data_IF_946052440027
#
_entry.id   IF_946052440027
#
_cell.length_a   1.000
_cell.length_b   1.000
_cell.length_c   1.000
_cell.angle_alpha   90.00
_cell.angle_beta   90.00
_cell.angle_gamma   90.00
#
_symmetry.space_group_name_H-M   'P 1'
#
loop_
_entity.id
_entity.type
_entity.pdbx_description
1 polymer ?
#
# COMPACT_ATOMS: atom_id res chain seq x y z
N UNK A 1 0.79 15.43 -8.19
CA UNK A 1 0.34 14.10 -8.45
C UNK A 1 2.26 13.15 -8.83
N UNK A 2 1.92 12.61 -8.28
CA UNK A 2 3.39 11.46 -7.99
C UNK A 2 3.47 10.81 -9.44
N UNK A 3 4.94 10.65 -9.64
CA UNK A 3 5.03 9.33 -11.37
C UNK A 3 4.24 10.69 -12.20
N UNK A 4 4.12 12.21 -12.67
CA UNK A 4 3.45 12.55 -13.53
C UNK A 4 3.68 12.16 -14.99
N UNK A 5 5.35 12.16 -14.96
CA UNK A 5 5.90 11.98 -16.41
C UNK A 5 5.67 10.54 -16.61
N UNK A 6 5.64 9.63 -15.76
CA UNK A 6 5.11 7.85 -16.17
C UNK A 6 3.72 7.67 -16.46
N UNK A 7 2.82 8.51 -15.49
CA UNK A 7 1.56 7.42 -15.18
C UNK A 7 0.86 8.76 -15.66
N UNK A 8 -0.52 8.39 -17.15
CA UNK A 8 -1.05 9.20 -17.65
C UNK A 8 -2.27 9.96 -16.72
N UNK A 9 -2.25 10.29 -15.83
CA UNK A 9 -3.09 10.97 -14.41
C UNK A 9 -4.29 11.48 -14.86
N UNK A 10 -3.87 13.13 -16.16
CA UNK A 10 -4.80 13.24 -17.08
C UNK A 10 -6.11 12.50 -17.28
N UNK A 11 -5.68 11.32 -17.78
CA UNK A 11 -6.64 10.51 -18.71
C UNK A 11 -7.42 9.82 -17.76
N UNK A 12 -7.17 9.65 -16.16
CA UNK A 12 -8.12 9.25 -15.21
C UNK A 12 -9.14 10.34 -14.70
N UNK A 13 -8.07 11.51 -14.40
CA UNK A 13 -9.02 12.79 -13.75
C UNK A 13 -9.79 13.54 -14.68
N UNK A 14 -9.49 13.48 -15.72
CA UNK A 14 -10.58 13.80 -16.43
C UNK A 14 -11.72 13.05 -16.56
N UNK A 15 -11.41 12.18 -16.29
CA UNK A 15 -13.14 10.68 -16.50
C UNK A 15 -13.94 10.80 -15.28
N UNK A 16 -13.27 11.51 -14.22
CA UNK A 16 -13.81 11.55 -12.63
C UNK A 16 -14.36 13.05 -12.67
N UNK A 17 -15.62 12.95 -12.40
CA UNK A 17 -16.61 14.26 -11.39
C UNK A 17 -16.47 13.89 -10.02
N UNK A 18 -16.20 15.17 -9.68
CA UNK A 18 -16.72 15.07 -7.50
C UNK A 18 -18.34 15.31 -7.87
N UNK A 19 -19.31 14.45 -6.47
CA UNK A 19 -20.79 14.86 -6.73
C UNK A 19 -21.36 14.53 -5.40
N UNK A 20 -21.31 15.62 -4.59
CA UNK A 20 -21.83 15.47 -3.25
C UNK A 20 -23.53 15.07 -3.22
N UNK A 21 -23.51 14.15 -2.24
CA UNK A 21 -24.69 13.17 -2.15
C UNK A 21 -25.30 13.03 -3.36
N UNK A 22 -24.28 11.84 -3.96
CA UNK A 22 -25.06 11.79 -5.33
C UNK A 22 -26.43 10.95 -5.45
N UNK A 23 -27.40 11.32 -5.65
CA UNK A 23 -28.83 10.55 -5.90
C UNK A 23 -29.12 9.36 -6.69
N UNK A 24 -28.31 8.83 -7.34
CA UNK A 24 -28.26 8.13 -8.22
C UNK A 24 -27.83 6.63 -7.90
N UNK A 25 -27.14 6.76 -6.78
CA UNK A 25 -26.72 5.89 -5.76
C UNK A 25 -27.52 5.51 -4.70
N UNK A 26 -27.77 4.40 -4.23
CA UNK A 26 -28.60 3.90 -3.10
C UNK A 26 -27.65 3.07 -2.05
N UNK A 27 -26.77 3.40 -1.12
CA UNK A 27 -27.13 5.00 -0.32
C UNK A 27 -26.82 6.10 -1.16
N UNK A 28 -27.31 7.23 -0.91
CA UNK A 28 -26.62 8.59 -1.45
C UNK A 28 -24.91 8.64 -0.72
N UNK A 29 -24.29 9.01 -1.71
CA UNK A 29 -22.68 8.99 -1.55
C UNK A 29 -22.41 10.36 -1.76
N UNK A 30 -20.82 10.73 -1.67
CA UNK A 30 -19.92 12.11 -1.66
C UNK A 30 -19.09 11.28 -2.43
N UNK A 31 -18.62 11.02 -3.16
CA UNK A 31 -17.63 10.65 -3.69
C UNK A 31 -17.20 11.70 -5.40
N UNK A 32 -16.05 10.90 -6.01
CA UNK A 32 -15.28 10.76 -7.36
C UNK A 32 -16.90 9.76 -7.83
N UNK A 33 -17.04 10.12 -9.20
CA UNK A 33 -17.87 9.10 -10.24
C UNK A 33 -17.56 9.75 -11.15
N UNK A 34 -17.51 8.21 -11.96
CA UNK A 34 -17.50 7.89 -13.71
C UNK A 34 -18.54 9.37 -14.03
N UNK A 35 -17.68 10.46 -15.34
CA UNK A 35 -18.69 11.55 -16.10
C UNK A 35 -19.72 10.88 -17.11
N UNK A 36 -19.38 9.60 -18.05
CA UNK A 36 -20.11 9.09 -18.42
C UNK A 36 -19.49 9.16 -20.07
N UNK A 37 -18.57 9.93 -20.40
CA UNK A 37 -18.19 10.17 -21.21
C UNK A 37 -18.24 9.66 -22.56
N UNK A 38 -18.33 9.87 -24.10
CA UNK A 38 -18.09 8.85 -24.93
C UNK A 38 -16.54 8.22 -24.90
N UNK A 39 -16.08 7.05 -25.21
CA UNK A 39 -14.96 6.23 -25.08
C UNK A 39 -14.37 6.63 -23.58
N UNK A 40 -14.85 6.95 -22.52
CA UNK A 40 -14.43 6.98 -21.51
C UNK A 40 -14.00 5.59 -20.75
N UNK A 41 -14.23 4.40 -21.01
CA UNK A 41 -13.82 2.98 -20.84
C UNK A 41 -12.56 3.10 -21.75
N UNK A 42 -12.09 3.44 -22.98
CA UNK A 42 -11.19 3.50 -23.62
C UNK A 42 -10.06 4.26 -22.55
N UNK A 43 -10.30 5.38 -22.39
CA UNK A 43 -9.43 6.21 -21.55
C UNK A 43 -8.92 5.69 -20.31
N UNK A 44 -10.12 4.91 -19.29
CA UNK A 44 -9.53 4.37 -18.10
C UNK A 44 -9.03 3.15 -18.41
N UNK A 45 -9.06 2.41 -19.45
CA UNK A 45 -8.33 0.95 -19.77
C UNK A 45 -7.08 1.57 -20.53
N UNK A 46 -6.41 2.83 -21.11
CA UNK A 46 -5.39 3.14 -21.46
C UNK A 46 -4.79 3.41 -20.02
N UNK A 47 -5.33 4.21 -19.40
CA UNK A 47 -4.20 4.56 -17.64
C UNK A 47 -4.03 3.01 -16.91
N UNK A 48 -5.07 2.63 -16.88
CA UNK A 48 -4.61 0.96 -16.33
C UNK A 48 -3.79 0.29 -16.71
N UNK A 49 -3.45 0.13 -18.23
CA UNK A 49 -2.51 -0.37 -19.05
C UNK A 49 -1.15 0.54 -18.37
N UNK A 50 -1.43 2.09 -18.43
CA UNK A 50 0.39 2.64 -18.00
C UNK A 50 0.27 2.30 -17.02
N UNK A 51 -0.27 2.53 -15.82
CA UNK A 51 0.55 2.29 -14.30
C UNK A 51 0.65 0.46 -14.24
N UNK A 52 0.12 -0.38 -14.91
CA UNK A 52 0.54 -1.95 -14.92
C UNK A 52 1.88 -1.65 -15.64
N UNK A 53 2.09 -1.11 -16.55
CA UNK A 53 3.25 -0.88 -17.26
C UNK A 53 4.43 -0.39 -16.62
N UNK A 54 3.86 0.71 -15.83
CA UNK A 54 5.18 1.68 -15.35
C UNK A 54 5.76 0.66 -14.06
N UNK A 55 4.45 0.35 -13.62
CA UNK A 55 4.88 -1.07 -11.81
C UNK A 55 6.01 -1.63 -11.98
N UNK A 56 5.55 -2.75 -13.76
CA UNK A 56 6.49 -3.67 -14.34
C UNK A 56 7.96 -2.86 -14.33
N UNK A 57 7.85 -1.77 -15.08
CA UNK A 57 9.24 -1.69 -15.47
C UNK A 57 10.20 -1.09 -13.63
N UNK A 58 9.19 -0.46 -13.16
CA UNK A 58 9.91 -0.30 -12.04
C UNK A 58 10.53 -1.29 -11.31
N UNK A 59 9.34 -2.50 -10.66
CA UNK A 59 10.08 -3.69 -10.59
C UNK A 59 11.23 -4.46 -11.07
N UNK A 60 10.94 -4.67 -12.69
CA UNK A 60 12.16 -4.90 -13.19
C UNK A 60 13.44 -3.95 -12.89
N UNK A 61 13.63 -2.69 -13.03
CA UNK A 61 14.76 -2.03 -12.55
C UNK A 61 15.12 -2.16 -11.23
N UNK A 62 14.07 -2.25 -10.29
CA UNK A 62 14.64 -2.08 -9.13
C UNK A 62 14.63 -3.82 -8.49
N UNK A 63 14.25 -4.78 -9.18
CA UNK A 63 15.14 -6.05 -9.37
C UNK A 63 16.53 -6.18 -10.12
N UNK A 64 16.78 -5.63 -11.14
CA UNK A 64 18.22 -5.41 -11.01
C UNK A 64 19.22 -5.02 -10.71
N UNK A 65 18.42 -4.43 -9.45
CA UNK A 65 19.95 -3.87 -8.72
C UNK A 65 20.16 -5.06 -7.66
N UNK A 66 19.65 -6.09 -7.70
CA UNK A 66 19.75 -7.56 -6.80
C UNK A 66 20.37 -8.85 -7.76
N UNK A 67 21.24 -9.72 -6.69
CA UNK A 67 21.66 -10.54 -7.71
C UNK A 67 20.87 -11.86 -7.96
N UNK A 68 20.77 -12.48 -9.11
CA UNK A 68 19.57 -13.50 -9.39
C UNK A 68 19.39 -14.51 -8.69
N UNK A 69 20.75 -14.99 -7.93
CA UNK A 69 20.62 -15.73 -7.18
C UNK A 69 21.12 -15.14 -5.88
N UNK A 70 20.38 -16.32 -4.70
CA UNK A 70 21.11 -15.87 -3.33
C UNK A 70 21.26 -16.76 -2.50
N UNK A 71 22.69 -17.27 -1.92
CA UNK A 71 23.04 -17.96 -0.97
C UNK A 71 22.29 -17.88 0.45
N UNK A 72 20.61 -18.60 0.42
CA UNK A 72 19.87 -18.96 1.38
C UNK A 72 20.99 -19.65 2.25
N UNK A 73 21.05 -18.94 3.61
CA UNK A 73 21.13 -19.70 5.02
C UNK A 73 20.19 -20.60 5.59
N UNK A 74 20.58 -21.91 5.82
CA UNK A 74 19.34 -22.48 6.82
C UNK A 74 18.87 -22.12 7.88
N UNK A 75 19.93 -21.40 8.57
CA UNK A 75 20.19 -21.34 9.95
C UNK A 75 19.90 -19.72 10.12
N UNK A 76 19.68 -19.24 11.70
CA UNK A 76 20.42 -17.87 12.23
C UNK A 76 19.35 -17.07 11.55
N UNK A 77 19.45 -15.73 11.86
CA UNK A 77 19.09 -14.26 11.66
C UNK A 77 18.85 -13.64 10.38
N UNK A 78 17.40 -13.73 10.06
CA UNK A 78 17.03 -12.93 8.80
C UNK A 78 17.18 -11.68 8.43
N UNK A 79 17.16 -11.21 9.71
CA UNK A 79 16.99 -9.54 9.78
C UNK A 79 17.40 -9.08 11.25
N UNK A 80 17.96 -7.93 11.43
CA UNK A 80 19.23 -7.38 12.28
C UNK A 80 18.35 -6.91 13.56
N UNK A 81 18.90 -7.15 14.84
CA UNK A 81 17.96 -6.85 15.93
C UNK A 81 17.42 -5.38 16.06
N UNK A 82 18.14 -4.38 15.71
CA UNK A 82 17.26 -3.01 15.03
C UNK A 82 16.18 -3.34 14.70
N UNK A 83 15.93 -4.32 13.83
CA UNK A 83 14.58 -4.02 13.14
C UNK A 83 13.76 -4.63 14.01
N UNK A 84 14.00 -5.67 14.76
CA UNK A 84 13.50 -6.01 16.12
C UNK A 84 12.93 -5.36 16.80
N UNK A 85 13.86 -4.44 17.50
CA UNK A 85 13.49 -3.46 18.47
C UNK A 85 12.71 -1.97 17.91
N UNK A 86 12.94 -1.85 16.92
CA UNK A 86 12.27 -0.62 16.18
C UNK A 86 10.62 -1.55 16.15
N UNK A 87 10.27 -2.58 15.48
CA UNK A 87 8.54 -3.25 15.53
C UNK A 87 8.18 -3.85 16.29
N UNK A 88 8.97 -4.66 17.56
CA UNK A 88 8.39 -5.05 18.43
C UNK A 88 7.32 -4.93 19.61
N UNK A 89 7.58 -3.63 19.57
CA UNK A 89 6.77 -2.67 20.81
C UNK A 89 5.14 -2.71 19.47
N UNK A 90 4.83 -2.62 18.24
CA UNK A 90 3.40 -2.85 18.05
C UNK A 90 2.66 -4.11 18.27
N UNK A 91 1.86 -4.04 19.25
CA UNK A 91 1.03 -5.02 19.67
C UNK A 91 0.78 -6.11 18.78
N UNK A 92 0.37 -6.13 17.44
CA UNK A 92 0.08 -7.13 16.31
C UNK A 92 1.35 -7.03 15.34
N UNK A 93 2.71 -7.00 15.71
CA UNK A 93 3.70 -7.20 15.01
C UNK A 93 3.64 -8.60 14.51
N UNK A 94 4.36 -8.45 12.98
CA UNK A 94 4.45 -9.43 12.24
C UNK A 94 6.36 -9.63 12.77
N UNK A 95 6.99 -8.68 13.30
CA UNK A 95 8.10 -8.69 13.96
C UNK A 95 8.22 -8.90 14.94
N UNK A 96 8.71 -9.80 15.48
CA UNK A 96 8.85 -10.85 16.93
C UNK A 96 10.32 -11.75 16.62
N UNK A 97 10.78 -11.81 17.97
CA UNK A 97 11.81 -12.69 17.81
C UNK A 97 11.62 -14.40 17.11
N UNK A 98 10.45 -14.85 17.52
CA UNK A 98 9.99 -15.82 16.41
C UNK A 98 10.75 -15.67 14.91
N UNK A 99 9.85 -14.90 14.33
CA UNK A 99 10.46 -14.29 12.95
C UNK A 99 11.67 -13.86 12.30
N UNK A 100 12.23 -13.61 13.36
CA UNK A 100 13.88 -12.75 12.95
C UNK A 100 14.36 -14.28 12.53
N UNK A 101 14.00 -15.80 13.08
CA UNK A 101 14.69 -16.81 12.85
C UNK A 101 14.46 -17.34 11.64
N UNK A 102 15.29 -17.54 10.69
CA UNK A 102 15.12 -18.54 9.19
C UNK A 102 14.29 -19.70 9.33
N UNK A 103 14.98 -20.53 10.74
CA UNK A 103 14.17 -22.03 11.19
C UNK A 103 12.61 -21.72 11.19
N UNK A 104 12.54 -20.67 11.60
CA UNK A 104 10.76 -20.08 11.61
C UNK A 104 9.64 -20.31 10.61
N UNK A 105 10.70 -20.16 8.93
CA UNK A 105 10.10 -19.58 7.56
C UNK A 105 9.66 -20.63 7.38
N UNK A 106 10.87 -21.79 7.80
CA UNK A 106 11.30 -23.69 7.14
C UNK A 106 10.18 -23.95 8.18
N UNK A 107 9.89 -24.08 9.37
CA UNK A 107 9.04 -24.86 10.06
C UNK A 107 7.62 -24.33 9.78
N UNK A 108 7.58 -23.13 9.08
CA UNK A 108 5.76 -22.22 8.71
C UNK A 108 5.24 -22.69 7.29
N UNK A 109 6.50 -23.04 6.62
CA UNK A 109 6.89 -24.15 5.22
C UNK A 109 6.18 -25.07 5.03
N UNK A 110 5.38 -25.79 5.51
CA UNK A 110 5.11 -27.14 5.90
C UNK A 110 3.75 -27.08 4.93
N UNK A 111 3.43 -28.21 4.87
CA UNK A 111 2.35 -28.86 3.73
C UNK A 111 1.12 -28.13 3.81
N UNK A 112 0.51 -26.99 4.50
CA UNK A 112 -0.18 -26.00 3.87
C UNK A 112 0.17 -24.87 4.26
N UNK A 113 1.23 -24.18 3.64
CA UNK A 113 1.84 -22.73 3.97
C UNK A 113 0.96 -21.74 3.67
N UNK A 114 1.17 -21.11 5.16
CA UNK A 114 0.30 -19.92 5.52
C UNK A 114 1.21 -18.26 5.80
N UNK A 115 1.68 -17.71 4.60
CA UNK A 115 3.03 -16.66 4.34
C UNK A 115 2.45 -15.54 4.85
N UNK A 116 2.63 -14.75 6.33
CA UNK A 116 2.89 -13.61 6.21
C UNK A 116 3.79 -12.98 6.47
N UNK A 117 4.41 -12.08 5.41
CA UNK A 117 5.81 -12.05 5.07
C UNK A 117 6.72 -11.19 6.34
N UNK A 118 7.90 -11.06 6.51
CA UNK A 118 8.90 -10.19 7.34
C UNK A 118 8.47 -8.80 6.58
N UNK A 119 7.99 -7.83 7.26
CA UNK A 119 7.55 -6.32 7.79
C UNK A 119 7.78 -5.54 6.71
N UNK A 120 7.57 -4.89 6.03
CA UNK A 120 7.55 -3.93 5.10
C UNK A 120 8.60 -2.63 5.13
N UNK A 121 9.66 -2.97 5.95
CA UNK A 121 11.01 -1.66 5.45
C UNK A 121 12.01 -2.58 4.75
N UNK A 122 12.61 -1.52 3.56
CA UNK A 122 13.09 -1.80 2.50
C UNK A 122 14.39 -2.95 2.72
N UNK A 123 13.94 -4.14 2.70
CA UNK A 123 14.68 -5.50 3.20
C UNK A 123 14.43 -6.79 1.98
N UNK A 124 14.40 -5.85 0.59
CA UNK A 124 14.44 -6.69 -0.46
C UNK A 124 15.12 -8.07 -0.24
N UNK A 125 16.38 -7.63 -0.23
CA UNK A 125 17.35 -8.57 -0.13
C UNK A 125 17.10 -9.52 0.87
N UNK A 126 16.21 -9.23 1.64
CA UNK A 126 15.76 -10.61 3.11
C UNK A 126 14.92 -11.30 2.21
N UNK A 127 13.97 -10.57 1.91
CA UNK A 127 12.80 -11.09 0.90
C UNK A 127 13.01 -11.80 -0.41
N UNK A 128 13.93 -11.41 -1.01
CA UNK A 128 14.40 -12.55 -2.08
C UNK A 128 15.20 -13.19 -1.85
N UNK A 129 15.91 -13.32 -0.88
CA UNK A 129 16.83 -14.58 -0.23
C UNK A 129 15.53 -15.57 0.26
N UNK A 130 14.54 -15.66 1.32
CA UNK A 130 13.54 -16.10 1.68
C UNK A 130 13.25 -16.64 0.14
N UNK A 131 12.87 -15.64 -1.08
CA UNK A 131 12.02 -16.61 -2.41
C UNK A 131 12.53 -17.41 -2.77
N UNK A 132 14.38 -17.51 -2.59
CA UNK A 132 15.38 -18.39 -3.55
C UNK A 132 15.46 -19.21 -2.53
N UNK A 133 15.38 -19.37 -1.14
CA UNK A 133 15.24 -20.30 -0.17
C UNK A 133 14.69 -21.91 -0.53
N UNK A 134 15.75 -22.86 -0.13
CA UNK A 134 15.12 -24.20 -1.07
C UNK A 134 14.20 -24.70 -0.42
N UNK A 135 13.77 -24.61 1.34
CA UNK A 135 12.96 -25.05 2.09
C UNK A 135 11.58 -24.25 2.01
N UNK A 136 11.89 -23.16 1.22
CA UNK A 136 11.01 -21.79 1.72
C UNK A 136 9.56 -21.26 -0.01
N UNK A 137 8.76 -22.02 -0.07
CA UNK A 137 8.20 -21.76 -1.40
C UNK A 137 7.74 -20.46 -1.36
N UNK A 138 8.08 -19.41 -1.09
CA UNK A 138 7.80 -17.82 -1.22
C UNK A 138 7.65 -17.54 -2.65
N UNK A 139 8.41 -17.83 -3.63
CA UNK A 139 8.82 -18.01 -4.73
C UNK A 139 7.34 -17.81 -5.61
N UNK A 140 6.20 -18.77 -4.99
CA UNK A 140 4.79 -19.33 -5.61
C UNK A 140 3.99 -18.49 -4.96
N UNK A 141 4.11 -17.31 -4.41
CA UNK A 141 3.39 -16.27 -3.72
C UNK A 141 2.22 -16.70 -3.67
N UNK A 142 1.53 -17.83 -3.47
CA UNK A 142 0.49 -18.23 -2.73
C UNK A 142 0.60 -17.85 -0.94
N UNK A 143 -0.73 -17.59 -0.84
CA UNK A 143 -1.02 -16.80 0.36
C UNK A 143 -0.46 -15.60 1.13
N UNK A 144 0.15 -14.89 -0.03
CA UNK A 144 0.24 -13.19 0.32
C UNK A 144 -0.92 -12.66 0.39
N UNK A 145 -1.69 -13.10 1.30
CA UNK A 145 -2.53 -12.76 1.63
C UNK A 145 -2.89 -11.43 2.89
N UNK A 146 -3.55 -9.85 1.98
CA UNK A 146 -4.07 -9.30 2.81
C UNK A 146 -3.04 -7.32 2.61
N UNK A 147 -3.47 -6.60 2.42
CA UNK A 147 -2.83 -5.40 2.77
C UNK A 147 -2.39 -4.73 1.50
N UNK A 148 -1.72 -5.63 0.70
CA UNK A 148 -1.10 -5.05 -0.70
C UNK A 148 -2.02 -3.94 -1.40
N UNK A 149 -3.33 -4.14 -2.17
CA UNK A 149 -4.20 -3.77 -3.08
C UNK A 149 -4.35 -2.53 -2.60
N UNK A 150 -4.95 -2.26 -0.75
CA UNK A 150 -5.76 -1.31 -0.98
C UNK A 150 -4.27 0.08 -0.95
N UNK A 151 -3.13 -0.59 -0.57
CA UNK A 151 -2.44 0.90 -0.84
C UNK A 151 -2.00 1.35 -2.25
N UNK A 152 -1.95 0.94 -3.38
CA UNK A 152 -2.31 0.96 -4.06
C UNK A 152 -3.95 1.79 -4.82
N UNK A 153 -4.43 1.47 -4.28
CA UNK A 153 -5.79 2.05 -4.18
C UNK A 153 -5.84 3.48 -4.00
N UNK A 154 -5.55 3.29 -2.64
CA UNK A 154 -5.30 4.90 -1.99
C UNK A 154 -4.29 5.62 -2.26
N UNK A 155 -3.35 4.93 -2.91
CA UNK A 155 -2.11 5.76 -3.80
C UNK A 155 -2.75 6.84 -5.13
N UNK A 156 -3.64 5.56 -5.72
CA UNK A 156 -4.44 6.21 -7.10
C UNK A 156 -5.19 7.39 -7.12
N UNK A 157 -5.92 7.01 -5.49
CA UNK A 157 -6.91 7.87 -5.29
C UNK A 157 -6.45 9.56 -4.64
N UNK A 158 -5.72 9.06 -3.48
CA UNK A 158 -4.92 10.02 -3.00
C UNK A 158 -4.22 11.25 -4.38
N UNK A 159 -3.54 10.68 -5.72
CA UNK A 159 -3.15 11.04 -6.89
C UNK A 159 -4.05 12.05 -7.54
N UNK A 160 -4.93 11.05 -7.34
CA UNK A 160 -7.15 11.61 -7.94
C UNK A 160 -6.96 13.33 -7.08
N UNK A 161 -7.41 13.26 -6.03
CA UNK A 161 -7.47 14.14 -4.56
C UNK A 161 -6.37 15.28 -5.65
N UNK A 162 -5.01 15.25 -5.32
CA UNK A 162 -4.55 16.07 -5.53
C UNK A 162 -4.56 16.79 -6.99
N UNK A 163 -5.21 16.31 -7.69
CA UNK A 163 -5.96 17.10 -9.11
C UNK A 163 -6.86 17.55 -8.87
N UNK A 164 -7.06 17.95 -7.93
CA UNK A 164 -8.55 18.69 -7.37
C UNK A 164 -8.75 19.70 -6.11
N UNK A 165 -7.26 20.39 -6.50
CA UNK A 165 -7.29 21.58 -5.32
C UNK A 165 -8.02 22.29 -4.38
N UNK A 166 -9.28 22.52 -5.00
CA UNK A 166 -10.20 23.24 -4.74
C UNK A 166 -11.18 21.91 -3.79
N UNK A 167 -11.13 21.04 -3.85
CA UNK A 167 -12.36 20.09 -2.51
C UNK A 167 -11.06 20.10 -1.70
N UNK A 168 -9.70 20.06 -1.50
CA UNK A 168 -8.96 20.13 -0.58
C UNK A 168 -9.13 21.17 0.59
N UNK A 169 -8.82 22.76 -0.49
CA UNK A 169 -8.74 23.63 0.01
C UNK A 169 -10.72 24.39 1.14
N UNK A 170 -11.53 23.64 0.47
CA UNK A 170 -12.57 23.51 0.82
C UNK A 170 -12.98 22.32 2.32
N UNK A 171 -12.12 21.59 1.99
CA UNK A 171 -12.15 20.16 3.10
C UNK A 171 -13.24 19.25 2.84
N UNK A 172 -14.08 19.58 1.57
CA UNK A 172 -14.67 18.54 1.13
C UNK A 172 -14.29 17.17 0.78
N UNK A 173 -13.36 17.08 0.42
CA UNK A 173 -12.80 15.44 0.68
C UNK A 173 -13.14 14.51 1.79
N UNK A 174 -13.26 15.30 3.49
CA UNK A 174 -13.47 14.62 4.62
C UNK A 174 -14.82 13.97 4.55
N UNK A 175 -15.80 14.59 3.79
CA UNK A 175 -17.31 13.84 3.66
C UNK A 175 -17.08 12.56 2.68
N UNK A 176 -15.91 12.49 1.35
CA UNK A 176 -16.05 10.91 0.47
C UNK A 176 -15.52 9.80 1.34
N UNK A 177 -16.99 9.06 0.93
CA UNK A 177 -16.70 7.56 1.63
C UNK A 177 -15.24 6.99 1.19
N UNK A 178 -14.66 7.23 -0.10
CA UNK A 178 -13.78 6.61 -0.74
C UNK A 178 -12.45 7.32 0.30
N UNK A 179 -12.37 8.66 0.74
CA UNK A 179 -11.57 9.29 2.06
C UNK A 179 -11.67 8.17 2.96
N UNK A 180 -12.99 7.91 3.76
CA UNK A 180 -12.84 7.45 4.72
C UNK A 180 -12.35 5.95 4.57
N UNK A 181 -12.65 5.40 3.66
CA UNK A 181 -12.18 3.83 3.01
C UNK A 181 -11.14 3.63 3.56
N UNK A 182 -10.14 4.74 1.95
CA UNK A 182 -8.68 4.68 2.34
C UNK A 182 -8.02 4.72 3.35
N UNK A 183 -8.64 5.93 4.75
CA UNK A 183 -7.98 5.59 5.80
C UNK A 183 -8.21 4.55 6.57
N UNK A 184 -9.33 4.04 6.58
CA UNK A 184 -9.46 2.46 7.40
C UNK A 184 -8.67 1.46 6.58
N UNK A 185 -8.95 1.52 5.66
CA UNK A 185 -7.92 0.21 4.95
C UNK A 185 -6.71 0.09 5.64
N UNK A 186 -6.08 1.89 5.24
CA UNK A 186 -4.70 1.97 5.68
C UNK A 186 -3.71 1.89 7.00
N UNK A 187 -4.34 2.24 8.24
CA UNK A 187 -4.16 2.37 9.23
C UNK A 187 -5.15 1.12 10.16
N UNK A 188 -6.09 0.59 9.83
CA UNK A 188 -6.93 -0.37 10.37
C UNK A 188 -5.28 -1.31 10.87
N UNK A 189 -5.73 -2.47 11.81
CA UNK A 189 -5.12 -3.62 12.31
C UNK A 189 -5.84 -4.81 11.56
N UNK A 190 -5.09 -5.08 10.86
CA UNK A 190 -4.95 -6.42 10.34
C UNK A 190 -4.94 -7.94 10.60
N UNK A 191 -3.86 -7.88 11.79
CA UNK A 191 -2.91 -8.59 12.89
C UNK A 191 -1.26 -9.05 12.42
N UNK A 192 -1.24 -7.77 11.56
CA UNK A 192 0.44 -7.93 10.96
C UNK A 192 0.81 -6.40 10.79
N UNK A 193 0.50 -5.58 11.68
CA UNK A 193 0.97 -3.76 11.89
C UNK A 193 1.73 -3.28 11.82
N UNK A 194 2.52 -4.30 11.02
CA UNK A 194 4.01 -3.46 10.61
C UNK A 194 3.61 -3.28 9.21
N UNK A 195 2.76 -3.54 8.09
CA UNK A 195 2.49 -3.18 7.44
C UNK A 195 2.02 -1.51 6.92
N UNK A 196 1.03 -1.48 8.11
CA UNK A 196 0.56 -0.26 8.09
C UNK A 196 1.35 1.06 9.21
N UNK A 197 2.21 0.31 9.74
CA UNK A 197 2.98 1.06 10.41
C UNK A 197 2.97 2.18 9.85
N UNK A 198 3.86 2.58 8.85
CA UNK A 198 4.58 3.93 8.17
C UNK A 198 3.23 4.57 7.58
N UNK A 199 2.02 3.92 7.21
CA UNK A 199 0.76 4.58 7.14
C UNK A 199 0.32 5.27 8.19
N UNK A 200 0.26 4.32 10.09
CA UNK A 200 -0.10 5.39 11.13
C UNK A 200 0.38 5.85 11.52
N UNK A 201 1.93 6.06 11.12
CA UNK A 201 3.06 7.52 11.64
C UNK A 201 2.94 8.27 10.55
N UNK A 202 2.09 8.58 9.42
CA UNK A 202 1.71 9.72 8.58
C UNK A 202 0.16 9.99 8.73
N UNK A 203 -0.77 9.44 8.83
CA UNK A 203 -2.23 9.48 9.47
C UNK A 203 -2.17 9.81 11.05
N UNK A 204 -2.01 9.21 11.32
CA UNK A 204 -2.12 9.34 13.16
C UNK A 204 -2.42 7.93 13.84
N UNK A 205 -2.54 7.48 14.59
CA UNK A 205 -3.03 6.40 15.21
C UNK A 205 -4.73 6.28 15.13
N UNK A 206 -4.97 4.86 15.74
CA UNK A 206 -6.85 4.84 15.35
C UNK A 206 -7.16 5.09 16.83
N UNK A 207 -8.12 6.09 17.28
CA UNK A 207 -9.02 6.11 18.54
C UNK A 207 -9.42 4.49 18.79
N UNK A 208 -9.96 4.46 20.11
CA UNK A 208 -10.42 3.02 20.74
C UNK A 208 -11.60 2.78 20.15
N UNK A 209 -12.29 3.68 19.08
CA UNK A 209 -13.36 3.05 18.24
C UNK A 209 -12.60 2.66 16.89
N UNK A 210 -11.22 2.68 16.56
CA UNK A 210 -11.36 2.01 15.50
C UNK A 210 -10.95 3.85 13.95
N UNK A 211 -11.75 4.77 14.94
CA UNK A 211 -11.29 6.06 13.48
C UNK A 211 -9.88 6.74 13.95
N UNK A 212 -9.15 7.17 12.67
CA UNK A 212 -8.26 7.65 12.96
C UNK A 212 -7.81 9.42 13.20
N UNK A 213 -7.64 9.00 14.16
CA UNK A 213 -7.34 10.13 15.22
C UNK A 213 -7.25 11.99 14.18
N UNK A 214 -8.43 12.60 14.62
CA UNK A 214 -7.87 13.40 12.75
C UNK A 214 -7.06 14.55 12.59
N UNK A 215 -6.07 14.01 13.27
CA UNK A 215 -4.72 15.00 12.27
C UNK A 215 -5.53 15.07 11.16
N UNK A 216 -5.15 16.38 10.22
CA UNK A 216 -5.91 16.34 9.14
C UNK A 216 -4.51 16.23 8.07
N UNK A 217 -3.72 15.27 8.15
CA UNK A 217 -2.46 14.76 7.58
C UNK A 217 -2.58 15.34 6.16
N UNK A 218 -3.52 15.70 5.32
CA UNK A 218 -3.61 16.29 4.22
C UNK A 218 -3.32 17.38 3.73
N UNK A 219 -3.89 17.95 5.12
CA UNK A 219 -3.89 19.60 4.83
C UNK A 219 -3.03 20.07 4.62
N UNK A 220 -1.37 19.63 4.16
CA UNK A 220 -0.22 20.09 3.93
C UNK A 220 0.05 19.03 2.97
N UNK A 221 -0.10 19.58 1.67
CA UNK A 221 0.08 19.13 -0.27
C UNK A 221 1.18 18.56 -0.11
N UNK A 222 2.28 19.23 0.63
CA UNK A 222 3.99 19.07 0.54
C UNK A 222 3.99 17.99 1.60
N UNK A 223 3.33 17.88 2.83
CA UNK A 223 3.19 16.18 3.55
C UNK A 223 2.84 15.45 2.62
N UNK A 224 1.75 15.45 1.84
CA UNK A 224 1.21 14.44 0.97
C UNK A 224 1.83 13.78 -0.04
N UNK A 225 2.72 14.64 -0.83
CA UNK A 225 3.39 14.32 -2.24
C UNK A 225 4.75 13.60 -1.60
N UNK A 226 4.93 14.05 -0.10
CA UNK A 226 6.62 13.30 0.46
C UNK A 226 5.67 12.23 0.49
N UNK A 227 4.39 11.68 1.35
CA UNK A 227 3.52 10.30 1.26
C UNK A 227 3.87 9.75 0.26
N UNK A 228 2.88 10.33 -0.79
CA UNK A 228 3.13 9.22 -1.95
C UNK A 228 4.31 8.64 -2.68
N UNK A 229 5.73 10.08 -2.39
CA UNK A 229 6.85 8.97 -2.25
C UNK A 229 7.61 8.14 -1.66
N UNK A 230 7.19 7.85 -0.44
CA UNK A 230 7.04 6.51 0.35
C UNK A 230 6.37 5.86 -0.15
N UNK A 231 5.39 5.73 -0.31
CA UNK A 231 4.52 4.34 -1.22
C UNK A 231 4.80 4.00 -2.26
N UNK A 232 5.20 4.76 -3.36
CA UNK A 232 5.89 4.41 -4.69
C UNK A 232 6.87 4.99 -5.28
#
# INVERSE_FOLDING_TARGET
>A
MHQSHNIAWDSLTSNLTFIAENPVVTPWRTDFFPRGLPLQFNSLNHFARTVATTIRTFSDTERAKYPTSFDAPLQGKLFPDSILERYSSIPASSVTPKSQLIEHWIERAGPTPSYTGPGQENQLDQLLMLAHHPCIPLHELQQLSWGHHWALEAYIFFNVLLSKPELHADGRYKSMGSYTSALRMLTNSTGYDVQTFPHREFFGALDDGGNVERADSLADFNKLHEYLRMCF
#
